data_IF_990306727358
#
_entry.id   IF_990306727358
#
_cell.length_a   1.000
_cell.length_b   1.000
_cell.length_c   1.000
_cell.angle_alpha   90.00
_cell.angle_beta   90.00
_cell.angle_gamma   90.00
#
_symmetry.space_group_name_H-M   'P 1'
#
loop_
_entity.id
_entity.type
_entity.pdbx_description
1 polymer ?
#
# COMPACT_ATOMS: atom_id res chain seq x y z
N UNK A 1 -15.83 -26.85 -9.01
CA UNK A 1 -15.37 -25.33 -8.14
C UNK A 1 -14.23 -25.20 -8.29
N UNK A 2 -13.79 -24.13 -9.11
CA UNK A 2 -12.57 -23.55 -9.42
C UNK A 2 -11.83 -23.24 -8.15
N UNK A 3 -10.60 -23.92 -8.33
CA UNK A 3 -9.60 -24.01 -6.79
C UNK A 3 -9.12 -22.76 -7.49
N UNK A 4 -8.80 -22.51 -5.96
CA UNK A 4 -8.05 -20.85 -5.86
C UNK A 4 -6.56 -21.03 -6.73
N UNK A 5 -5.95 -19.62 -7.05
CA UNK A 5 -5.00 -19.24 -7.59
C UNK A 5 -3.54 -19.95 -6.81
N UNK A 6 -2.72 -20.38 -7.50
CA UNK A 6 -1.59 -21.06 -6.79
C UNK A 6 -0.95 -20.10 -6.07
N UNK A 7 -0.65 -20.82 -4.61
CA UNK A 7 0.00 -19.28 -3.96
C UNK A 7 1.55 -18.75 -4.09
N UNK A 8 1.57 -17.58 -3.95
CA UNK A 8 3.13 -17.63 -4.37
C UNK A 8 4.11 -18.39 -3.51
N UNK A 9 5.19 -18.42 -3.98
CA UNK A 9 6.25 -19.77 -3.17
C UNK A 9 6.68 -18.68 -2.35
N UNK A 10 7.09 -19.32 -0.87
CA UNK A 10 7.29 -18.40 0.12
C UNK A 10 8.84 -18.49 0.24
N UNK A 11 9.69 -17.21 0.09
CA UNK A 11 11.38 -17.19 -0.15
C UNK A 11 11.37 -17.78 1.13
N UNK A 12 12.86 -18.11 1.73
CA UNK A 12 13.64 -18.36 2.74
C UNK A 12 13.78 -17.30 3.02
N UNK A 13 13.75 -17.26 4.56
CA UNK A 13 13.79 -15.83 5.20
C UNK A 13 13.02 -15.00 5.42
N UNK A 14 11.56 -15.32 5.01
CA UNK A 14 10.11 -14.59 4.96
C UNK A 14 9.70 -14.60 6.44
N UNK A 15 9.65 -15.72 7.32
CA UNK A 15 9.72 -15.71 8.24
C UNK A 15 11.08 -14.84 9.28
N UNK A 16 10.07 -13.53 10.03
CA UNK A 16 11.58 -13.00 10.43
C UNK A 16 12.53 -13.35 11.65
N UNK A 17 13.11 -14.37 11.48
CA UNK A 17 14.03 -14.73 12.18
C UNK A 17 15.24 -13.97 11.76
N UNK A 18 16.01 -13.35 13.11
CA UNK A 18 16.87 -12.55 12.81
C UNK A 18 17.02 -10.76 13.01
N UNK A 19 17.78 -9.81 13.10
CA UNK A 19 17.90 -8.48 13.28
C UNK A 19 17.37 -7.98 11.74
N UNK A 20 16.59 -6.98 11.75
CA UNK A 20 16.40 -6.48 10.38
C UNK A 20 17.82 -5.72 10.07
N UNK A 21 18.10 -6.06 8.93
CA UNK A 21 18.92 -5.55 8.02
C UNK A 21 18.78 -4.15 7.40
N UNK A 22 19.81 -3.33 7.87
CA UNK A 22 19.55 -1.31 7.77
C UNK A 22 19.54 -1.27 6.77
N UNK A 23 19.86 -2.07 5.71
CA UNK A 23 19.77 -1.29 3.70
C UNK A 23 18.79 -1.35 3.33
N UNK A 24 18.39 0.13 4.10
CA UNK A 24 17.21 0.39 3.07
C UNK A 24 18.17 0.79 1.69
N UNK A 25 17.54 -0.20 0.36
CA UNK A 25 17.48 0.06 -0.91
C UNK A 25 16.93 1.61 -1.27
N UNK A 26 17.91 2.86 -2.11
CA UNK A 26 17.28 4.00 -2.41
C UNK A 26 15.80 3.79 -2.71
N UNK A 27 15.36 5.17 -2.41
CA UNK A 27 14.20 4.75 -1.82
C UNK A 27 13.18 4.42 -3.36
N UNK A 28 12.00 3.69 -3.58
CA UNK A 28 11.03 3.16 -4.62
C UNK A 28 10.36 4.78 -5.04
N UNK A 29 10.62 5.70 -4.03
CA UNK A 29 9.75 7.16 -3.65
C UNK A 29 11.05 7.53 -5.59
N UNK A 30 12.06 7.48 -5.90
CA UNK A 30 13.11 8.06 -6.86
C UNK A 30 12.91 7.71 -8.28
N UNK A 31 11.56 6.22 -8.31
CA UNK A 31 11.15 5.98 -9.95
C UNK A 31 10.30 6.45 -10.00
N UNK A 32 9.28 7.19 -9.62
CA UNK A 32 8.06 7.76 -9.49
C UNK A 32 8.19 8.82 -10.69
N UNK A 33 7.90 8.78 -11.94
CA UNK A 33 8.32 9.81 -13.00
C UNK A 33 7.09 10.36 -13.75
N UNK A 34 7.05 11.22 -14.48
CA UNK A 34 5.87 12.08 -15.10
C UNK A 34 4.92 11.33 -15.72
N UNK A 35 5.36 10.09 -16.55
CA UNK A 35 4.39 9.30 -17.06
C UNK A 35 3.95 8.31 -16.26
N UNK A 36 4.30 8.03 -15.49
CA UNK A 36 3.75 6.92 -14.54
C UNK A 36 2.51 7.71 -14.00
N UNK A 37 2.59 9.36 -13.33
CA UNK A 37 1.39 10.09 -13.26
C UNK A 37 0.46 10.17 -14.85
N UNK A 38 0.26 10.33 -15.75
CA UNK A 38 0.41 10.44 -16.43
C UNK A 38 -1.06 9.20 -16.93
N UNK A 39 -0.23 8.22 -16.91
CA UNK A 39 -1.28 7.12 -17.08
C UNK A 39 -2.61 6.59 -16.47
N UNK A 40 -2.16 7.11 -14.84
CA UNK A 40 -2.49 6.78 -13.79
C UNK A 40 -3.77 8.03 -14.01
N UNK A 41 -3.71 9.03 -14.48
CA UNK A 41 -4.56 10.23 -14.86
C UNK A 41 -5.66 10.16 -15.74
N UNK A 42 -5.15 9.45 -17.28
CA UNK A 42 -5.87 8.70 -17.80
C UNK A 42 -6.82 7.74 -17.31
N UNK A 43 -6.36 6.77 -16.11
CA UNK A 43 -7.27 6.21 -15.56
C UNK A 43 -8.58 6.61 -14.74
N UNK A 44 -8.12 7.38 -14.37
CA UNK A 44 -8.74 8.58 -12.99
C UNK A 44 -9.62 9.52 -13.65
N UNK A 45 -9.43 9.81 -15.07
CA UNK A 45 -10.35 11.22 -16.26
C UNK A 45 -9.36 12.80 -15.89
N UNK A 46 -8.07 12.41 -15.81
CA UNK A 46 -7.45 13.52 -15.39
C UNK A 46 -6.94 14.48 -14.48
N UNK A 47 -8.22 14.83 -13.42
CA UNK A 47 -8.23 15.62 -12.22
C UNK A 47 -7.59 15.42 -11.22
N UNK A 48 -7.11 14.25 -11.17
CA UNK A 48 -5.95 13.98 -9.71
C UNK A 48 -4.71 13.69 -9.62
N UNK A 49 -4.19 13.96 -11.17
CA UNK A 49 -2.60 13.45 -11.34
C UNK A 49 -1.94 14.56 -11.45
N UNK A 50 -1.75 15.61 -11.40
CA UNK A 50 -0.74 16.97 -11.36
C UNK A 50 -0.85 16.95 -9.91
N UNK A 51 -1.62 17.17 -9.38
CA UNK A 51 -1.93 16.96 -7.49
C UNK A 51 -0.73 16.41 -6.89
N UNK A 52 -1.59 14.68 -7.58
CA UNK A 52 -0.82 13.97 -6.28
C UNK A 52 0.60 13.78 -6.45
N UNK A 53 1.27 14.61 -8.12
CA UNK A 53 2.43 14.08 -8.69
C UNK A 53 3.10 15.93 -7.68
N UNK A 54 2.85 16.75 -7.57
CA UNK A 54 3.07 17.81 -6.58
C UNK A 54 3.43 17.35 -5.47
N UNK A 55 2.06 16.36 -4.63
CA UNK A 55 2.43 15.92 -3.31
C UNK A 55 3.36 14.95 -3.01
N UNK A 56 3.68 13.98 -3.85
CA UNK A 56 4.63 13.06 -4.14
C UNK A 56 6.06 13.85 -4.13
N UNK A 57 6.05 15.06 -5.00
CA UNK A 57 7.58 15.42 -5.45
C UNK A 57 8.02 16.59 -5.03
N UNK A 58 7.26 17.29 -4.16
CA UNK A 58 7.50 18.42 -3.64
C UNK A 58 6.89 18.62 -2.25
N UNK A 59 7.84 19.26 -1.58
CA UNK A 59 7.64 19.81 -0.56
C UNK A 59 6.20 20.86 -0.17
N UNK A 60 5.80 20.25 0.42
CA UNK A 60 4.34 21.49 0.97
C UNK A 60 3.82 21.25 2.17
N UNK A 61 3.99 22.72 2.65
CA UNK A 61 3.70 22.77 4.19
C UNK A 61 2.66 22.23 4.79
N UNK A 62 2.65 21.16 5.39
CA UNK A 62 1.28 20.59 5.89
C UNK A 62 0.08 21.47 6.82
N UNK A 63 0.68 22.52 7.07
CA UNK A 63 -0.34 23.61 7.48
C UNK A 63 -1.10 24.08 6.62
N UNK A 64 -0.46 24.09 5.14
CA UNK A 64 -1.60 24.86 3.88
C UNK A 64 -2.26 23.49 3.38
N UNK A 65 -2.13 22.55 3.57
CA UNK A 65 -3.11 21.31 3.18
C UNK A 65 -3.91 20.34 4.21
N UNK A 66 -3.93 21.06 5.88
CA UNK A 66 -4.62 20.42 6.62
C UNK A 66 -6.00 19.64 6.31
N UNK A 67 -6.63 20.14 5.58
CA UNK A 67 -7.91 20.01 5.03
C UNK A 67 -7.89 18.85 4.20
N UNK A 68 -7.05 18.45 3.66
CA UNK A 68 -6.78 17.50 2.43
C UNK A 68 -5.95 16.46 3.49
N UNK A 69 -5.29 16.51 4.62
CA UNK A 69 -4.69 15.16 5.37
C UNK A 69 -5.90 14.94 6.52
N UNK A 70 -6.91 15.73 7.10
CA UNK A 70 -7.98 15.67 7.82
C UNK A 70 -8.52 14.10 7.56
N UNK A 71 -9.20 13.75 8.59
CA UNK A 71 -9.79 12.67 8.58
C UNK A 71 -11.15 12.22 9.78
N UNK A 72 -11.71 11.86 8.97
CA UNK A 72 -13.40 11.36 10.24
C UNK A 72 -12.83 10.40 10.74
N UNK A 73 -13.04 10.20 11.84
CA UNK A 73 -12.71 8.82 12.75
C UNK A 73 -14.48 7.99 12.95
N UNK A 74 -14.30 7.07 12.88
CA UNK A 74 -15.54 6.20 12.86
C UNK A 74 -15.48 5.10 13.65
N UNK A 75 -15.72 5.01 14.74
CA UNK A 75 -15.65 3.84 16.11
C UNK A 75 -16.46 2.64 15.24
N UNK A 76 -15.46 1.96 14.59
CA UNK A 76 -16.60 0.24 14.72
C UNK A 76 -16.15 -0.81 15.68
N UNK A 77 -17.65 -1.17 16.03
CA UNK A 77 -17.55 -2.29 16.91
C UNK A 77 -16.78 -3.31 16.74
N UNK A 78 -16.12 -4.00 17.75
CA UNK A 78 -15.53 -5.33 17.03
C UNK A 78 -16.11 -6.27 18.18
N UNK A 79 -17.10 -5.92 18.78
CA UNK A 79 -17.92 -6.85 20.03
C UNK A 79 -17.06 -6.94 21.27
N UNK A 80 -17.62 -7.57 22.26
CA UNK A 80 -16.96 -7.65 23.49
C UNK A 80 -16.22 -6.45 24.17
N UNK A 81 -16.88 -4.86 23.65
CA UNK A 81 -16.71 -3.51 24.32
C UNK A 81 -15.07 -2.81 23.80
N UNK A 82 -14.94 -4.00 22.34
CA UNK A 82 -13.88 -3.63 21.63
C UNK A 82 -14.19 -2.89 20.64
N UNK A 83 -13.21 -1.55 19.96
CA UNK A 83 -13.32 -0.65 19.47
C UNK A 83 -12.15 -0.94 18.04
N UNK A 84 -12.74 -0.63 16.97
CA UNK A 84 -11.62 -0.72 15.92
C UNK A 84 -11.75 1.11 15.00
N UNK A 85 -11.08 2.06 15.70
CA UNK A 85 -11.07 3.35 14.79
C UNK A 85 -10.95 3.35 13.90
N UNK A 86 -11.77 3.84 12.81
CA UNK A 86 -11.74 4.04 11.32
C UNK A 86 -11.14 5.58 10.73
N UNK A 87 -10.44 5.75 10.48
CA UNK A 87 -9.48 6.83 9.61
C UNK A 87 -10.66 7.20 8.34
N UNK A 88 -11.39 7.78 8.17
CA UNK A 88 -11.92 8.46 6.64
C UNK A 88 -11.84 9.70 6.59
N UNK A 89 -9.90 9.13 5.31
CA UNK A 89 -9.46 10.97 4.81
C UNK A 89 -10.58 11.06 3.61
N UNK A 90 -10.27 12.31 3.17
CA UNK A 90 -10.79 13.21 2.48
C UNK A 90 -11.07 12.18 0.93
N UNK A 91 -11.80 12.16 0.11
CA UNK A 91 -11.93 11.60 -1.27
C UNK A 91 -10.66 12.14 -2.06
N UNK A 92 -10.24 13.58 -2.08
CA UNK A 92 -9.57 13.69 -2.92
C UNK A 92 -8.03 12.94 -2.86
N UNK A 93 -7.95 12.88 -1.42
CA UNK A 93 -6.75 11.96 -0.74
C UNK A 93 -6.95 10.46 -0.94
N UNK A 94 -7.83 10.18 -1.22
CA UNK A 94 -8.21 8.72 -1.46
C UNK A 94 -8.03 8.07 -2.83
N UNK A 95 -7.82 9.46 -3.67
CA UNK A 95 -8.25 9.41 -5.34
C UNK A 95 -6.26 9.19 -5.43
N UNK A 96 -6.07 10.33 -4.70
CA UNK A 96 -4.55 10.25 -4.68
C UNK A 96 -3.59 9.28 -4.39
N UNK A 97 -4.00 8.71 -3.35
CA UNK A 97 -3.44 7.40 -3.12
C UNK A 97 -4.33 6.24 -3.65
N UNK A 98 -4.91 6.25 -4.34
CA UNK A 98 -4.82 4.99 -5.49
C UNK A 98 -4.25 5.49 -6.65
N UNK A 99 -4.18 6.73 -7.15
CA UNK A 99 -3.28 7.18 -8.11
C UNK A 99 -2.03 6.39 -7.93
N UNK A 100 -1.11 6.59 -6.92
CA UNK A 100 -0.16 6.23 -6.19
C UNK A 100 0.11 5.08 -6.17
N UNK A 101 -0.90 4.23 -6.10
CA UNK A 101 -0.91 2.14 -5.81
C UNK A 101 -0.95 2.12 -6.86
N UNK A 102 -1.24 2.92 -8.25
CA UNK A 102 -1.78 2.02 -9.36
C UNK A 102 -0.45 1.91 -10.20
N UNK A 103 0.51 2.74 -9.72
CA UNK A 103 1.71 2.15 -10.26
C UNK A 103 3.12 1.74 -9.32
N UNK A 104 2.61 2.21 -7.77
CA UNK A 104 3.75 1.80 -6.84
C UNK A 104 3.34 0.15 -6.31
N UNK A 105 2.56 -0.16 -6.97
CA UNK A 105 1.64 -1.37 -6.29
C UNK A 105 2.47 -3.00 -6.39
N UNK A 106 3.16 -2.83 -7.68
CA UNK A 106 4.20 -3.61 -7.90
C UNK A 106 5.19 -4.12 -7.08
N UNK A 107 6.31 -2.71 -6.70
CA UNK A 107 7.37 -2.25 -6.13
C UNK A 107 6.81 -2.66 -4.11
N UNK A 108 5.26 -2.24 -4.06
CA UNK A 108 4.91 -2.09 -2.64
C UNK A 108 5.09 -3.55 -2.47
N UNK A 109 4.31 -4.41 -3.50
CA UNK A 109 4.69 -6.27 -3.29
C UNK A 109 5.71 -6.86 -3.13
N UNK A 110 6.68 -6.43 -4.03
CA UNK A 110 8.00 -6.93 -3.86
C UNK A 110 8.55 -6.65 -3.01
N UNK A 111 8.92 -5.00 -2.44
CA UNK A 111 9.21 -4.95 -1.07
C UNK A 111 8.85 -5.65 0.16
N UNK A 112 7.26 -5.90 0.25
CA UNK A 112 6.83 -6.39 1.19
C UNK A 112 7.15 -8.15 1.51
N UNK A 113 7.15 -8.84 0.52
CA UNK A 113 7.35 -10.22 -0.49
C UNK A 113 6.92 -10.70 1.16
N UNK A 114 6.85 -11.30 1.93
CA UNK A 114 6.20 -12.27 2.41
C UNK A 114 6.55 -12.01 3.83
N UNK A 115 6.98 -11.08 4.32
CA UNK A 115 7.11 -10.06 5.53
C UNK A 115 5.16 -9.73 5.81
N UNK A 116 5.05 -9.13 4.85
CA UNK A 116 3.37 -8.64 4.79
C UNK A 116 2.86 -8.83 3.64
N UNK A 117 1.85 -10.14 3.99
CA UNK A 117 0.82 -10.26 3.06
C UNK A 117 0.11 -10.31 2.60
N UNK A 118 -0.59 -8.72 3.42
CA UNK A 118 -1.82 -8.05 3.35
C UNK A 118 -1.10 -6.87 2.32
N UNK A 119 -0.04 -6.70 2.00
CA UNK A 119 0.50 -5.57 0.73
C UNK A 119 -0.16 -6.27 -1.06
N UNK A 120 -0.76 -7.31 -0.89
CA UNK A 120 -1.59 -7.63 -1.95
C UNK A 120 -0.69 -8.90 -2.96
N UNK A 121 -0.18 -9.51 -2.26
CA UNK A 121 0.52 -11.31 -2.12
C UNK A 121 -0.66 -11.82 -3.15
N UNK A 122 -0.47 -12.55 -3.90
CA UNK A 122 -1.38 -13.54 -4.30
C UNK A 122 -1.86 -14.70 -3.57
N UNK A 123 -2.67 -14.74 -3.26
CA UNK A 123 -3.15 -15.77 -2.01
C UNK A 123 -2.10 -15.90 -1.09
N UNK A 124 -1.83 -15.01 -0.12
CA UNK A 124 -1.04 -14.65 0.74
C UNK A 124 -1.33 -15.17 2.06
N UNK A 125 -2.77 -15.25 2.26
CA UNK A 125 -3.27 -15.73 3.65
C UNK A 125 -2.56 -17.51 3.62
N UNK A 126 -3.37 -17.67 1.90
CA UNK A 126 -2.79 -19.60 2.08
C UNK A 126 -1.27 -20.03 1.58
N UNK A 127 -0.66 -19.12 1.09
CA UNK A 127 0.87 -19.37 0.95
C UNK A 127 1.33 -19.07 2.35
N UNK A 128 0.86 -18.87 3.32
CA UNK A 128 1.43 -18.43 5.01
C UNK A 128 1.01 -19.48 5.58
N UNK A 129 0.09 -19.97 5.23
CA UNK A 129 -0.41 -21.57 6.22
C UNK A 129 0.04 -22.37 5.29
N UNK A 130 0.39 -22.67 4.14
CA UNK A 130 1.42 -23.59 3.55
C UNK A 130 2.66 -23.70 3.86
N UNK A 131 3.18 -22.46 3.80
CA UNK A 131 4.51 -22.29 4.64
C UNK A 131 4.87 -22.27 6.19
N UNK A 132 3.89 -22.36 6.61
CA UNK A 132 3.84 -23.18 8.36
C UNK A 132 3.87 -24.37 8.16
N UNK A 133 3.49 -25.64 7.10
CA UNK A 133 3.00 -26.97 7.25
C UNK A 133 4.36 -27.50 6.35
N UNK A 134 5.06 -26.76 5.55
CA UNK A 134 6.32 -27.00 5.49
C UNK A 134 7.41 -27.05 6.17
N UNK A 135 7.66 -26.58 7.24
CA UNK A 135 8.37 -25.96 8.21
C UNK A 135 8.83 -26.84 9.34
#
# INVERSE_FOLDING_TARGET
TRKHPEPQPAKLGSVLFGPLNDEIPESVYSQINGEMFRQAALRTKRSGARMTKTLCTQYIDPTTIEALIASRLIPLDKGEGAVRPIGVGEVIRRISAKCVMSFAKKDVVEASGSLQLCAGQKSGSEAAIHAMNTL
#
